data_IF_892728671420
#
_entry.id   IF_892728671420
#
_cell.length_a   1.000
_cell.length_b   1.000
_cell.length_c   1.000
_cell.angle_alpha   90.00
_cell.angle_beta   90.00
_cell.angle_gamma   90.00
#
_symmetry.space_group_name_H-M   'P 1'
#
loop_
_entity.id
_entity.type
_entity.pdbx_description
1 polymer ?
#
# COMPACT_ATOMS: atom_id res chain seq x y z
N UNK A 1 23.03 -21.31 60.52
CA UNK A 1 21.86 -20.51 60.24
C UNK A 1 21.88 -19.36 60.37
N UNK A 2 22.57 -18.48 59.85
CA UNK A 2 23.67 -17.04 59.37
C UNK A 2 23.80 -17.17 57.80
N UNK A 3 23.59 -17.73 56.61
CA UNK A 3 24.23 -17.45 55.30
C UNK A 3 23.15 -17.25 54.41
N UNK A 4 21.71 -17.17 54.71
CA UNK A 4 20.85 -17.61 53.91
C UNK A 4 20.20 -15.78 53.79
N UNK A 5 20.42 -14.66 54.62
CA UNK A 5 20.31 -13.80 54.31
C UNK A 5 20.67 -12.51 53.57
N UNK A 6 22.30 -12.92 53.02
CA UNK A 6 22.95 -11.95 52.11
C UNK A 6 22.68 -11.64 50.40
N UNK A 7 21.91 -12.96 50.38
CA UNK A 7 22.14 -13.05 48.57
C UNK A 7 20.81 -12.28 48.22
N UNK A 8 19.85 -11.94 48.90
CA UNK A 8 18.51 -11.17 48.16
C UNK A 8 18.71 -9.73 47.93
N UNK A 9 19.80 -9.08 48.82
CA UNK A 9 20.04 -7.52 48.79
C UNK A 9 20.61 -7.18 47.22
N UNK A 10 21.55 -8.13 46.75
CA UNK A 10 22.19 -7.58 45.72
C UNK A 10 21.58 -7.68 44.34
N UNK A 11 20.29 -8.14 44.53
CA UNK A 11 19.43 -8.74 43.35
C UNK A 11 18.27 -7.47 43.30
N UNK A 12 18.36 -7.16 43.91
CA UNK A 12 17.40 -5.33 44.10
C UNK A 12 17.70 -4.67 43.39
N UNK A 13 19.50 -3.99 43.52
CA UNK A 13 19.57 -2.91 43.01
C UNK A 13 20.23 -3.50 41.32
N UNK A 14 20.25 -4.41 41.01
CA UNK A 14 20.49 -4.67 39.84
C UNK A 14 19.46 -4.12 38.96
N UNK A 15 17.88 -5.00 39.18
CA UNK A 15 16.62 -4.57 38.17
C UNK A 15 16.67 -3.05 38.37
N UNK A 16 17.10 -2.28 39.58
CA UNK A 16 16.40 -0.69 39.95
C UNK A 16 17.53 -0.37 38.49
N UNK A 17 18.28 -0.55 38.07
CA UNK A 17 19.26 0.01 37.00
C UNK A 17 19.47 -0.19 35.78
N UNK A 18 18.76 -1.16 35.30
CA UNK A 18 17.67 -1.70 34.11
C UNK A 18 16.57 -1.08 33.76
N UNK A 19 15.74 -0.78 34.55
CA UNK A 19 14.70 0.29 34.00
C UNK A 19 14.74 1.74 33.78
N UNK A 20 15.70 1.77 34.58
CA UNK A 20 16.44 3.96 34.18
C UNK A 20 16.63 3.94 32.80
N UNK A 21 17.53 3.19 32.35
CA UNK A 21 18.19 3.36 30.51
C UNK A 21 17.85 2.99 29.62
N UNK A 22 16.46 2.37 29.89
CA UNK A 22 15.38 1.92 28.23
C UNK A 22 14.29 3.17 27.92
N UNK A 23 14.57 4.27 28.19
CA UNK A 23 13.49 4.84 27.73
C UNK A 23 14.44 6.48 27.05
N UNK A 24 15.37 6.08 26.09
CA UNK A 24 15.95 6.98 25.53
C UNK A 24 14.20 7.03 24.51
N UNK A 25 13.75 8.24 24.37
CA UNK A 25 12.47 8.57 24.17
C UNK A 25 12.22 8.38 22.36
N UNK A 26 12.51 7.54 21.90
CA UNK A 26 12.04 7.39 20.32
C UNK A 26 10.99 8.27 20.18
N UNK A 27 11.36 9.83 19.76
CA UNK A 27 10.36 11.17 19.72
C UNK A 27 9.42 9.70 18.65
N UNK A 28 7.89 10.36 19.05
CA UNK A 28 6.61 9.36 17.88
C UNK A 28 7.13 10.09 16.62
N UNK A 29 7.13 9.46 15.72
CA UNK A 29 7.40 10.06 14.49
C UNK A 29 6.23 10.97 14.34
N UNK A 30 6.48 11.91 13.83
CA UNK A 30 5.45 13.22 13.19
C UNK A 30 4.56 13.03 13.01
N UNK A 31 3.05 13.01 13.31
CA UNK A 31 1.82 12.51 13.06
C UNK A 31 1.76 13.34 11.19
N UNK A 32 1.07 13.05 10.58
CA UNK A 32 1.19 13.92 9.30
C UNK A 32 0.04 14.79 9.55
N UNK A 33 0.69 16.00 9.28
CA UNK A 33 -0.61 17.31 9.29
C UNK A 33 -1.94 17.42 8.11
N UNK A 34 -1.74 16.90 7.02
CA UNK A 34 -2.46 16.76 5.46
C UNK A 34 -2.69 15.16 5.06
N UNK A 35 -3.86 15.27 4.37
CA UNK A 35 -3.41 14.29 3.46
C UNK A 35 -2.37 14.40 2.20
N UNK A 36 -1.92 15.62 2.04
CA UNK A 36 -0.76 15.56 0.92
C UNK A 36 0.63 14.94 1.37
N UNK A 37 0.75 15.41 3.13
CA UNK A 37 1.90 14.26 3.09
C UNK A 37 1.87 12.84 3.20
N UNK A 38 0.36 12.65 3.62
CA UNK A 38 0.62 10.99 4.14
C UNK A 38 0.25 10.29 2.27
N UNK A 39 -0.43 11.49 1.09
CA UNK A 39 -0.23 10.55 0.04
C UNK A 39 1.38 10.53 -0.75
N UNK A 40 2.63 12.27 0.12
CA UNK A 40 3.77 11.85 -0.49
C UNK A 40 4.63 10.71 0.44
N UNK A 41 4.13 10.38 1.49
CA UNK A 41 4.57 9.22 1.98
C UNK A 41 4.50 7.50 1.76
N UNK A 42 3.11 7.55 1.49
CA UNK A 42 2.97 6.09 0.55
C UNK A 42 3.49 6.27 -0.91
N UNK A 43 3.38 7.46 -1.82
CA UNK A 43 4.30 7.19 -2.52
C UNK A 43 5.77 6.90 -2.96
N UNK A 44 6.43 7.07 -1.82
CA UNK A 44 8.17 6.89 -2.28
C UNK A 44 7.92 5.64 -0.92
N UNK A 45 7.55 4.66 -0.63
CA UNK A 45 7.32 3.86 0.34
C UNK A 45 8.58 3.28 0.34
N UNK A 46 7.84 2.33 -0.92
CA UNK A 46 8.78 1.47 -1.36
C UNK A 46 10.70 1.98 -1.24
N UNK A 47 10.81 3.54 -1.95
CA UNK A 47 12.35 3.54 -1.70
C UNK A 47 12.67 3.65 -0.36
N UNK A 48 11.67 3.86 0.75
CA UNK A 48 12.25 3.66 2.30
C UNK A 48 10.99 3.38 3.13
N UNK A 49 11.43 2.20 3.44
CA UNK A 49 10.02 1.38 4.30
C UNK A 49 10.20 1.90 5.46
N UNK A 50 8.93 2.32 6.21
CA UNK A 50 8.88 3.12 7.65
C UNK A 50 7.64 2.15 7.86
N UNK A 51 7.55 0.86 8.13
CA UNK A 51 6.34 -0.04 8.30
C UNK A 51 5.63 0.15 9.90
N UNK A 52 6.19 0.65 10.75
CA UNK A 52 5.91 1.79 11.62
C UNK A 52 4.95 2.57 11.55
N UNK A 53 5.24 3.63 10.51
CA UNK A 53 4.51 5.12 10.00
C UNK A 53 2.76 4.15 9.44
N UNK A 54 3.15 3.30 8.71
CA UNK A 54 1.66 2.87 8.17
C UNK A 54 0.54 2.96 8.72
N UNK A 55 0.43 2.22 10.31
CA UNK A 55 -0.99 2.65 10.56
C UNK A 55 -1.19 4.10 11.01
N UNK A 56 0.07 4.82 11.66
CA UNK A 56 -0.11 6.80 11.75
C UNK A 56 -1.04 6.96 10.03
N UNK A 57 -0.14 6.50 8.99
CA UNK A 57 -0.63 6.75 7.72
C UNK A 57 -1.85 6.82 7.17
N UNK A 58 -2.69 5.64 7.58
CA UNK A 58 -4.09 4.87 7.58
C UNK A 58 -4.88 5.51 8.59
N UNK A 59 -4.69 5.77 10.19
CA UNK A 59 -5.10 6.69 10.81
C UNK A 59 -5.56 8.26 10.29
N UNK A 60 -4.19 8.98 9.93
CA UNK A 60 -4.59 10.25 9.40
C UNK A 60 -5.44 10.15 7.97
N UNK A 61 -5.74 9.48 7.18
CA UNK A 61 -6.46 9.83 6.12
C UNK A 61 -7.72 9.16 6.72
N UNK A 62 -7.84 8.39 7.64
CA UNK A 62 -9.27 8.56 7.87
C UNK A 62 -9.64 9.48 9.06
N UNK A 63 -8.44 10.18 10.20
CA UNK A 63 -9.20 11.59 10.69
C UNK A 63 -9.67 12.25 9.29
N UNK A 64 -9.10 12.23 8.57
CA UNK A 64 -9.17 13.21 7.15
C UNK A 64 -10.65 13.18 6.60
N UNK A 65 -11.14 12.32 6.64
CA UNK A 65 -12.16 11.86 6.29
C UNK A 65 -11.86 11.20 4.46
N UNK A 66 -10.60 11.02 4.21
CA UNK A 66 -10.16 11.06 2.99
C UNK A 66 -10.19 9.57 2.46
N UNK A 67 -10.98 8.35 3.22
CA UNK A 67 -11.17 7.28 3.13
C UNK A 67 -12.63 7.17 2.76
N UNK A 68 -13.46 7.80 2.88
CA UNK A 68 -14.58 7.65 2.64
C UNK A 68 -15.00 8.30 0.37
N UNK A 69 -13.99 8.62 0.57
CA UNK A 69 -14.03 8.69 -1.37
C UNK A 69 -13.93 7.39 -1.75
N UNK A 70 -14.50 6.89 -2.43
CA UNK A 70 -13.80 5.63 -3.56
C UNK A 70 -12.70 5.18 -4.05
N UNK A 71 -12.26 6.76 -4.95
CA UNK A 71 -11.07 7.07 -5.45
C UNK A 71 -10.42 6.87 -4.89
N UNK A 72 -9.82 7.04 -3.46
CA UNK A 72 -8.82 6.64 -2.38
C UNK A 72 -9.09 5.79 -1.75
N UNK A 73 -10.20 5.34 -1.54
CA UNK A 73 -10.17 4.02 -0.26
C UNK A 73 -9.07 2.63 -1.59
N UNK A 74 -9.68 2.62 -2.06
CA UNK A 74 -9.04 1.59 -3.37
C UNK A 74 -8.06 1.48 -3.80
N UNK A 75 -7.44 2.16 -3.71
CA UNK A 75 -5.74 2.59 -4.11
C UNK A 75 -5.21 2.40 -2.97
N UNK A 76 -5.79 3.33 -1.73
CA UNK A 76 -5.11 2.69 -0.24
C UNK A 76 -5.27 1.46 0.42
N UNK A 77 -6.24 0.68 -0.24
CA UNK A 77 -6.24 -0.62 0.57
C UNK A 77 -5.64 -1.55 -0.92
N UNK A 78 -5.26 -1.29 -1.58
CA UNK A 78 -4.18 -1.96 -2.32
C UNK A 78 -2.90 -1.99 -2.18
N UNK A 79 -2.45 -0.60 -1.67
CA UNK A 79 -1.62 -0.31 -1.14
C UNK A 79 -1.36 -1.43 0.21
N UNK A 80 -2.49 -1.21 1.39
CA UNK A 80 -2.38 -1.98 2.10
C UNK A 80 -2.22 -3.57 2.13
N UNK A 81 -2.99 -4.14 1.03
CA UNK A 81 -2.91 -5.09 0.39
C UNK A 81 -1.61 -5.50 0.40
N UNK A 82 -0.56 -4.90 -0.64
CA UNK A 82 0.39 -5.96 -0.99
C UNK A 82 1.40 -6.01 -0.17
N UNK A 83 1.07 -4.84 1.12
CA UNK A 83 1.42 -4.86 2.41
C UNK A 83 1.83 -6.39 2.99
N UNK A 84 -0.34 -6.67 3.41
CA UNK A 84 -0.33 -8.00 3.80
C UNK A 84 0.79 -8.86 2.81
N UNK A 85 0.41 -9.07 1.94
CA UNK A 85 0.92 -10.20 0.97
C UNK A 85 2.16 -10.51 1.34
N UNK A 86 3.28 -9.68 2.30
CA UNK A 86 4.44 -9.67 2.35
C UNK A 86 4.25 -10.10 3.92
N UNK A 87 3.93 -9.28 4.62
CA UNK A 87 3.77 -9.48 6.01
C UNK A 87 2.47 -9.72 6.62
N UNK A 88 1.53 -10.89 6.32
CA UNK A 88 0.07 -11.23 7.25
C UNK A 88 0.13 -11.06 8.57
N UNK A 89 1.17 -10.77 9.50
CA UNK A 89 0.88 -10.40 10.97
C UNK A 89 0.51 -8.55 10.79
N UNK A 90 0.80 -8.06 9.54
CA UNK A 90 0.07 -6.80 9.40
C UNK A 90 -1.43 -6.95 9.72
N UNK A 91 -2.11 -7.86 9.57
CA UNK A 91 -3.46 -7.84 9.72
C UNK A 91 -4.23 -7.82 10.75
N UNK A 92 -3.20 -9.16 11.50
CA UNK A 92 -3.71 -8.29 13.25
C UNK A 92 -3.21 -7.67 14.27
N UNK A 93 -1.97 -6.61 13.73
CA UNK A 93 -1.83 -5.00 13.59
C UNK A 93 -2.94 -4.35 13.83
N UNK A 94 -3.15 -4.30 12.50
CA UNK A 94 -4.41 -3.42 12.06
C UNK A 94 -5.65 -3.39 12.56
N UNK A 95 -5.93 -5.21 12.65
CA UNK A 95 -7.18 -5.32 13.57
C UNK A 95 -7.63 -4.84 14.80
N UNK A 96 -6.14 -4.37 15.35
CA UNK A 96 -6.26 -4.24 16.79
C UNK A 96 -7.16 -2.89 16.86
N UNK A 97 -8.15 -3.06 18.00
CA UNK A 97 -9.19 -1.94 18.21
C UNK A 97 -10.26 -1.72 16.60
N UNK A 98 -10.50 -2.56 15.82
CA UNK A 98 -10.67 -2.34 14.91
C UNK A 98 -12.20 -1.71 14.80
N UNK A 99 -12.90 -2.56 15.37
CA UNK A 99 -14.36 -2.26 15.77
C UNK A 99 -14.46 -0.56 16.46
N UNK A 100 -13.40 0.28 16.73
CA UNK A 100 -13.79 1.33 17.77
C UNK A 100 -13.08 2.66 16.38
N UNK A 101 -12.58 2.19 15.47
CA UNK A 101 -11.90 2.68 14.43
C UNK A 101 -12.99 3.19 13.31
N UNK A 102 -12.31 4.70 12.53
CA UNK A 102 -13.49 5.46 11.86
C UNK A 102 -14.14 4.20 10.96
N UNK A 103 -15.08 4.51 10.33
CA UNK A 103 -15.90 3.78 9.22
C UNK A 103 -15.02 3.55 8.16
N UNK A 104 -14.36 4.57 7.77
CA UNK A 104 -13.00 4.27 6.41
C UNK A 104 -11.88 3.78 6.70
N UNK A 105 -11.62 3.34 7.70
CA UNK A 105 -10.69 2.45 8.13
C UNK A 105 -10.74 0.79 8.57
N UNK A 106 -11.83 0.72 8.81
CA UNK A 106 -12.72 -0.41 8.69
C UNK A 106 -12.79 -1.11 7.25
N UNK A 107 -13.58 -0.45 6.28
CA UNK A 107 -14.03 -0.63 4.79
C UNK A 107 -11.87 -0.78 4.55
N UNK A 108 -11.71 0.06 4.59
CA UNK A 108 -10.01 -0.42 4.06
C UNK A 108 -9.23 -1.99 4.73
N UNK A 109 -9.11 -1.97 5.79
CA UNK A 109 -9.12 -3.06 5.94
C UNK A 109 -9.89 -4.44 5.62
N UNK A 110 -11.20 -4.51 5.30
CA UNK A 110 -11.77 -5.18 5.15
C UNK A 110 -11.57 -5.69 3.20
N UNK A 111 -11.72 -4.32 2.53
CA UNK A 111 -10.58 -4.53 1.78
C UNK A 111 -9.37 -4.85 0.85
N UNK A 112 -8.89 -4.54 1.85
CA UNK A 112 -7.26 -4.79 1.72
C UNK A 112 -6.92 -5.88 1.81
N UNK A 113 -7.46 -6.97 3.06
CA UNK A 113 -7.88 -8.28 2.85
C UNK A 113 -7.97 -8.75 2.01
N UNK A 114 -9.31 -8.57 1.15
CA UNK A 114 -10.15 -8.87 0.48
C UNK A 114 -8.89 -8.77 -1.26
N UNK A 115 -8.06 -8.08 -1.24
CA UNK A 115 -7.35 -7.68 -2.24
C UNK A 115 -5.40 -8.25 -1.91
N UNK A 116 -5.53 -9.18 -0.47
CA UNK A 116 -4.20 -9.29 -0.94
C UNK A 116 -3.52 -10.64 -1.47
N UNK A 117 -4.33 -11.63 -1.90
CA UNK A 117 -3.81 -13.06 -2.50
C UNK A 117 -3.43 -13.68 -1.41
N UNK A 118 -3.70 -13.47 -0.05
CA UNK A 118 -3.38 -14.53 0.89
C UNK A 118 -4.35 -15.69 0.83
N UNK A 119 -4.20 -16.71 1.21
CA UNK A 119 -4.50 -17.96 1.41
C UNK A 119 -5.75 -17.89 2.04
N UNK A 120 -5.75 -17.57 3.10
CA UNK A 120 -6.49 -17.47 4.25
C UNK A 120 -7.34 -15.98 4.19
N UNK A 121 -7.63 -15.55 3.47
CA UNK A 121 -8.12 -14.03 3.29
C UNK A 121 -9.51 -14.50 3.56
N UNK A 122 -10.67 -15.28 3.30
CA UNK A 122 -11.41 -15.98 3.88
C UNK A 122 -11.77 -15.67 4.98
N UNK A 123 -10.88 -16.49 5.52
CA UNK A 123 -10.58 -16.89 7.51
C UNK A 123 -10.62 -15.33 8.58
N UNK A 124 -9.46 -14.57 7.32
CA UNK A 124 -9.28 -13.42 7.96
C UNK A 124 -10.54 -12.54 8.08
N UNK A 125 -11.19 -12.16 6.45
CA UNK A 125 -12.69 -11.78 6.92
C UNK A 125 -13.53 -11.88 7.77
N UNK A 126 -13.84 -13.62 7.69
CA UNK A 126 -14.60 -14.09 8.64
C UNK A 126 -14.29 -13.68 9.81
N UNK A 127 -13.45 -13.55 10.66
CA UNK A 127 -12.48 -13.04 11.81
C UNK A 127 -13.30 -11.72 11.67
N UNK A 128 -13.14 -10.83 11.25
CA UNK A 128 -13.13 -9.28 10.78
C UNK A 128 -14.70 -8.91 10.98
N UNK A 129 -15.50 -9.79 10.21
CA UNK A 129 -16.98 -9.70 10.58
C UNK A 129 -17.53 -9.71 11.78
N UNK A 130 -17.29 -10.44 12.33
CA UNK A 130 -17.47 -10.70 14.11
C UNK A 130 -17.41 -9.79 14.64
N UNK A 131 -15.83 -8.83 14.25
CA UNK A 131 -15.42 -7.87 15.25
C UNK A 131 -16.49 -6.72 14.63
N UNK A 132 -16.45 -6.75 13.22
CA UNK A 132 -17.62 -5.31 12.54
C UNK A 132 -18.97 -5.93 12.22
N UNK A 133 -19.59 -5.57 13.31
CA UNK A 133 -21.31 -6.27 12.67
C UNK A 133 -22.15 -5.51 11.77
N UNK A 134 -22.07 -4.41 11.94
CA UNK A 134 -22.45 -3.12 11.00
C UNK A 134 -21.69 -3.39 9.34
N UNK A 135 -20.97 -3.96 9.64
CA UNK A 135 -19.83 -4.52 7.89
C UNK A 135 -20.70 -5.38 7.59
N UNK A 136 -21.64 -6.40 8.03
CA UNK A 136 -21.18 -7.61 8.23
C UNK A 136 -21.76 -8.04 6.63
N UNK A 137 -22.76 -7.14 5.95
CA UNK A 137 -23.41 -7.27 4.32
C UNK A 137 -22.23 -6.96 3.67
N UNK A 138 -21.48 -5.71 3.81
CA UNK A 138 -20.59 -5.57 3.17
C UNK A 138 -18.87 -6.51 3.10
N UNK A 139 -18.91 -7.31 4.02
CA UNK A 139 -18.19 -8.25 4.46
C UNK A 139 -18.39 -9.35 3.39
N UNK A 140 -19.77 -9.61 3.43
CA UNK A 140 -20.27 -10.82 2.71
C UNK A 140 -20.13 -10.85 1.76
N UNK A 141 -20.64 -9.98 0.81
CA UNK A 141 -20.66 -9.12 -0.05
C UNK A 141 -18.61 -9.60 -0.72
N UNK A 142 -17.68 -9.16 -0.07
CA UNK A 142 -16.32 -9.91 -0.15
C UNK A 142 -16.14 -11.08 -0.44
N UNK A 143 -16.74 -11.73 0.74
CA UNK A 143 -16.64 -13.41 0.63
C UNK A 143 -17.36 -13.92 -0.15
N UNK A 144 -18.74 -13.06 -1.42
CA UNK A 144 -18.99 -14.51 -2.15
C UNK A 144 -18.07 -14.34 -3.53
N UNK A 145 -17.25 -13.36 -3.58
CA UNK A 145 -15.97 -13.67 -4.31
C UNK A 145 -15.72 -14.77 -4.96
N UNK A 146 -15.69 -15.59 -5.80
CA UNK A 146 -15.17 -16.89 -6.52
C UNK A 146 -13.65 -17.40 -5.85
N UNK A 147 -12.79 -16.51 -6.07
CA UNK A 147 -11.35 -16.24 -5.55
C UNK A 147 -10.67 -15.38 -5.05
N UNK A 148 -9.44 -15.11 -4.96
CA UNK A 148 -8.57 -13.80 -4.03
C UNK A 148 -8.87 -12.74 -5.41
N UNK A 149 -8.97 -11.77 -5.46
CA UNK A 149 -8.56 -10.55 -6.24
C UNK A 149 -7.58 -9.75 -5.82
N UNK A 150 -6.65 -10.46 -5.98
CA UNK A 150 -4.95 -9.93 -5.90
C UNK A 150 -5.11 -9.35 -6.72
N UNK A 151 -4.30 -8.12 -6.56
CA UNK A 151 -4.60 -6.22 -7.19
C UNK A 151 -3.78 -6.81 -8.58
N UNK A 152 -3.23 -7.01 -8.87
CA UNK A 152 -2.11 -7.33 -9.94
C UNK A 152 -3.07 -8.72 -11.24
N UNK A 153 -4.00 -9.34 -10.56
CA UNK A 153 -4.67 -9.78 -11.25
C UNK A 153 -6.25 -9.37 -11.67
N UNK A 154 -6.48 -8.27 -11.35
CA UNK A 154 -7.34 -7.17 -11.86
C UNK A 154 -7.71 -6.96 -13.18
N UNK A 155 -9.34 -7.29 -13.72
CA UNK A 155 -8.84 -6.17 -14.99
C UNK A 155 -8.85 -4.86 -15.01
N UNK A 156 -8.35 -4.27 -15.96
CA UNK A 156 -8.63 -2.56 -16.26
C UNK A 156 -9.89 -2.49 -16.21
N UNK A 157 -10.75 -1.28 -15.49
CA UNK A 157 -12.23 -0.80 -15.06
C UNK A 157 -12.14 0.86 -16.62
N UNK A 158 -12.88 0.79 -16.67
CA UNK A 158 -13.39 2.23 -17.25
C UNK A 158 -13.05 3.51 -17.04
N UNK A 159 -12.93 3.35 -15.57
CA UNK A 159 -12.43 4.24 -14.22
C UNK A 159 -11.57 4.45 -14.27
N UNK A 160 -10.58 3.10 -14.45
CA UNK A 160 -9.26 3.74 -14.65
C UNK A 160 -8.90 3.25 -13.29
N UNK A 161 -9.93 2.42 -11.76
CA UNK A 161 -9.17 2.71 -10.50
C UNK A 161 -8.00 1.60 -10.37
N UNK A 162 -8.82 0.32 -11.50
CA UNK A 162 -7.56 -0.43 -11.24
C UNK A 162 -6.18 -0.27 -11.66
N UNK A 163 -5.87 0.61 -12.29
CA UNK A 163 -4.69 1.43 -13.05
C UNK A 163 -4.17 1.98 -11.48
N UNK A 164 -4.90 2.44 -10.86
CA UNK A 164 -4.47 2.90 -9.63
C UNK A 164 -4.16 2.37 -8.56
N UNK A 165 -4.53 1.61 -7.97
CA UNK A 165 -4.72 0.37 -7.76
C UNK A 165 -3.41 -0.54 -7.64
N UNK A 166 -2.96 -0.70 -9.18
CA UNK A 166 -1.61 -1.42 -9.69
C UNK A 166 -0.05 -0.28 -9.21
N UNK A 167 -0.79 0.91 -9.75
CA UNK A 167 0.61 2.08 -8.85
C UNK A 167 0.24 1.98 -7.49
N UNK A 168 -0.80 1.97 -6.37
CA UNK A 168 -0.58 1.99 -5.16
C UNK A 168 0.20 0.64 -4.61
N UNK A 169 -0.01 -0.88 -5.62
CA UNK A 169 1.01 -1.97 -5.31
C UNK A 169 2.47 -1.67 -5.48
N UNK A 170 2.77 -0.58 -6.47
CA UNK A 170 3.86 -0.57 -6.49
C UNK A 170 4.53 0.48 -5.61
N UNK A 171 3.59 1.52 -5.00
CA UNK A 171 4.23 2.30 -4.23
C UNK A 171 4.73 1.60 -2.88
N UNK A 172 4.04 0.07 -2.88
CA UNK A 172 4.31 -0.31 -1.39
C UNK A 172 4.89 -1.32 -1.21
N UNK A 173 5.51 -1.72 -2.52
CA UNK A 173 6.54 -2.91 -2.46
C UNK A 173 7.69 -2.71 -3.72
N UNK A 174 7.49 -1.53 -4.24
CA UNK A 174 8.47 -1.40 -5.95
C UNK A 174 8.87 -2.91 -6.84
N UNK A 175 7.86 -3.47 -6.78
CA UNK A 175 7.11 -4.56 -7.42
C UNK A 175 7.76 -4.69 -9.03
N UNK A 176 8.59 -5.15 -9.28
CA UNK A 176 8.42 -5.02 -11.21
C UNK A 176 7.89 -5.81 -11.84
N UNK A 177 6.56 -6.67 -11.42
CA UNK A 177 5.46 -7.03 -11.88
C UNK A 177 4.53 -6.07 -11.94
N UNK A 178 4.35 -4.95 -10.84
CA UNK A 178 3.39 -4.29 -10.66
C UNK A 178 3.32 -3.21 -11.85
N UNK A 179 4.90 -3.07 -11.99
CA UNK A 179 5.61 -1.42 -12.92
C UNK A 179 5.39 -2.25 -14.49
N UNK A 180 5.74 -3.60 -14.81
CA UNK A 180 5.44 -4.27 -15.83
C UNK A 180 3.98 -4.34 -16.18
N UNK A 181 3.05 -4.28 -15.34
CA UNK A 181 1.73 -4.23 -15.31
C UNK A 181 1.21 -3.06 -15.72
N UNK A 182 1.85 -1.80 -15.12
CA UNK A 182 1.76 -0.26 -15.71
C UNK A 182 2.05 -0.19 -17.20
N UNK A 183 3.55 -0.75 -17.45
CA UNK A 183 3.81 -0.22 -19.00
C UNK A 183 2.87 -1.62 -19.81
N UNK A 184 2.36 -2.54 -19.53
CA UNK A 184 1.53 -3.29 -20.41
C UNK A 184 0.40 -2.32 -20.51
N UNK A 185 -0.21 -1.85 -19.50
CA UNK A 185 -1.32 -0.76 -19.61
C UNK A 185 -1.25 0.18 -20.61
N UNK A 186 0.04 0.63 -21.06
CA UNK A 186 0.39 2.04 -21.96
C UNK A 186 0.50 1.25 -23.20
N UNK A 187 0.26 0.07 -23.51
CA UNK A 187 -0.36 -0.33 -24.78
C UNK A 187 -1.63 -0.41 -25.62
N UNK A 188 -2.44 0.06 -24.35
CA UNK A 188 -3.96 -0.19 -24.59
C UNK A 188 -4.46 1.64 -25.16
N UNK A 189 -3.26 2.55 -25.12
CA UNK A 189 -3.36 3.60 -26.14
C UNK A 189 -3.17 3.55 -27.44
N UNK A 190 -2.58 2.84 -28.09
CA UNK A 190 -2.54 2.12 -29.54
C UNK A 190 -3.86 1.43 -30.29
N UNK A 191 -4.59 0.99 -28.95
CA UNK A 191 -5.74 0.27 -29.30
C UNK A 191 -7.29 1.24 -29.08
N UNK A 192 -7.56 1.41 -30.69
CA UNK A 192 -8.51 2.73 -30.68
C UNK A 192 -10.01 1.76 -30.90
N UNK A 193 -9.59 0.82 -31.02
CA UNK A 193 -10.68 -0.07 -31.04
C UNK A 193 -11.79 -0.73 -29.63
N UNK A 194 -10.50 -0.55 -28.56
CA UNK A 194 -11.56 -0.84 -27.30
C UNK A 194 -11.13 0.69 -26.31
N UNK A 195 -11.91 0.78 -26.40
CA UNK A 195 -12.66 2.44 -24.72
C UNK A 195 -11.84 2.35 -23.97
N UNK A 196 -12.00 1.03 -23.09
CA UNK A 196 -11.67 1.23 -21.69
C UNK A 196 -9.95 1.02 -22.19
N UNK A 197 -9.53 0.07 -22.94
CA UNK A 197 -7.93 -0.07 -23.05
C UNK A 197 -7.44 1.31 -23.76
N UNK A 198 -7.83 1.76 -24.47
CA UNK A 198 -7.27 3.31 -24.49
C UNK A 198 -7.91 4.44 -23.89
N UNK A 199 -8.49 4.72 -23.15
CA UNK A 199 -8.32 5.28 -21.54
C UNK A 199 -7.23 4.70 -21.21
N UNK A 200 -7.29 3.63 -20.46
CA UNK A 200 -6.19 3.30 -19.43
C UNK A 200 -5.17 3.33 -19.74
N UNK A 201 -4.58 3.08 -21.22
CA UNK A 201 -3.05 3.69 -21.94
C UNK A 201 -3.16 4.94 -21.76
N UNK A 202 -3.78 6.22 -22.24
CA UNK A 202 -3.68 7.25 -22.29
C UNK A 202 -3.52 7.73 -20.60
N UNK A 203 -3.68 7.29 -19.70
CA UNK A 203 -3.72 7.21 -17.81
C UNK A 203 -2.71 6.74 -17.62
N UNK A 204 -1.96 5.55 -17.95
CA UNK A 204 -0.79 4.99 -17.99
C UNK A 204 0.45 5.87 -18.17
N UNK A 205 0.16 6.40 -19.19
CA UNK A 205 1.19 7.09 -19.48
C UNK A 205 1.20 8.77 -19.03
N UNK A 206 0.34 9.20 -18.90
CA UNK A 206 0.54 10.16 -17.60
C UNK A 206 1.06 9.62 -16.19
N UNK A 207 0.68 8.98 -15.56
CA UNK A 207 0.92 8.42 -14.41
C UNK A 207 2.38 8.02 -14.19
N UNK A 208 3.14 7.08 -15.17
CA UNK A 208 3.67 7.02 -15.42
C UNK A 208 5.14 8.12 -15.53
N UNK A 209 4.77 9.00 -16.18
CA UNK A 209 5.59 10.42 -17.03
C UNK A 209 6.07 11.14 -15.37
N UNK A 210 4.81 11.45 -14.58
CA UNK A 210 4.90 11.60 -13.80
C UNK A 210 5.38 11.09 -12.00
N UNK A 211 5.05 9.93 -12.40
CA UNK A 211 6.09 8.99 -11.12
C UNK A 211 7.27 8.57 -11.48
N UNK A 212 7.31 8.27 -12.99
CA UNK A 212 9.21 8.28 -12.79
C UNK A 212 9.86 9.15 -12.91
N UNK A 213 9.38 10.57 -12.86
CA UNK A 213 9.82 12.23 -12.19
C UNK A 213 10.36 12.18 -10.88
N UNK A 214 9.73 11.37 -10.00
CA UNK A 214 10.40 11.90 -8.63
C UNK A 214 10.27 10.00 -8.55
N UNK A 215 10.41 9.07 -8.55
CA UNK A 215 11.02 7.73 -8.44
C UNK A 215 12.08 7.57 -9.29
N UNK A 216 12.92 6.99 -8.99
CA UNK A 216 14.23 6.73 -9.89
C UNK A 216 14.44 5.17 -10.18
N UNK A 217 13.67 4.47 -9.88
CA UNK A 217 13.63 2.52 -9.68
C UNK A 217 12.65 2.44 -11.06
N UNK A 218 11.77 3.46 -11.09
CA UNK A 218 10.42 3.32 -11.91
C UNK A 218 11.05 3.87 -12.89
N UNK A 219 11.79 4.77 -12.96
CA UNK A 219 12.07 5.13 -14.38
C UNK A 219 13.54 4.86 -15.03
N UNK A 220 14.26 3.85 -13.95
CA UNK A 220 15.39 2.97 -14.78
C UNK A 220 14.57 1.79 -15.11
N UNK A 221 13.27 1.16 -14.61
CA UNK A 221 12.53 0.15 -15.36
C UNK A 221 11.86 0.76 -16.60
N UNK A 222 11.62 1.86 -16.58
CA UNK A 222 10.64 2.10 -18.04
C UNK A 222 11.95 2.59 -18.96
N UNK A 223 13.04 3.10 -18.73
CA UNK A 223 13.87 3.22 -19.73
C UNK A 223 14.70 1.61 -20.17
N UNK A 224 14.64 0.62 -19.07
CA UNK A 224 14.83 -0.71 -19.56
C UNK A 224 13.95 -1.59 -20.21
N UNK A 225 12.60 -1.18 -20.25
CA UNK A 225 11.58 -1.72 -21.11
C UNK A 225 11.57 -1.06 -22.48
N UNK A 226 12.16 0.29 -22.53
CA UNK A 226 11.71 1.29 -23.86
C UNK A 226 12.71 0.32 -25.06
N UNK A 227 14.03 -0.23 -24.24
CA UNK A 227 14.69 -0.98 -24.90
C UNK A 227 14.53 -2.46 -25.65
N UNK A 228 13.32 -3.02 -24.52
CA UNK A 228 13.26 -4.28 -24.90
C UNK A 228 11.76 -4.54 -25.74
N UNK A 229 10.94 -3.52 -25.33
CA UNK A 229 9.74 -3.37 -26.21
C UNK A 229 9.88 -2.98 -27.59
N UNK A 230 9.02 -4.11 -28.22
CA UNK A 230 8.66 -3.50 -30.03
C UNK A 230 8.21 -2.15 -30.22
N UNK A 231 8.26 -1.99 -31.19
CA UNK A 231 7.42 -0.23 -32.02
C UNK A 231 6.33 -0.68 -32.08
N UNK A 232 5.34 -0.03 -31.62
CA UNK A 232 5.28 1.80 -31.31
C UNK A 232 5.13 1.84 -30.11
N UNK A 233 5.04 0.46 -28.96
CA UNK A 233 4.92 0.66 -27.63
C UNK A 233 6.78 1.23 -26.66
N UNK A 234 8.09 0.90 -27.32
CA UNK A 234 9.17 1.67 -27.30
C UNK A 234 9.36 2.83 -27.60
N UNK A 235 8.46 3.80 -28.58
CA UNK A 235 8.75 4.72 -28.45
C UNK A 235 7.82 5.59 -27.54
N UNK A 236 6.58 5.09 -27.20
CA UNK A 236 5.72 5.40 -26.04
C UNK A 236 6.56 5.69 -25.27
N UNK A 237 7.19 4.35 -24.29
CA UNK A 237 8.25 4.33 -23.16
C UNK A 237 9.19 5.43 -23.12
N UNK A 238 9.56 6.05 -24.75
CA UNK A 238 11.04 6.96 -24.70
C UNK A 238 10.51 8.21 -24.54
N UNK A 239 9.24 8.36 -24.96
CA UNK A 239 8.42 9.90 -24.42
C UNK A 239 8.01 9.92 -23.31
N UNK A 240 8.08 8.61 -22.39
CA UNK A 240 7.74 9.12 -21.16
C UNK A 240 9.13 8.73 -20.44
N UNK A 241 10.04 8.44 -20.25
CA UNK A 241 11.37 8.94 -19.80
C UNK A 241 11.83 10.54 -20.26
N UNK A 242 11.25 10.86 -21.56
CA UNK A 242 11.69 12.51 -21.81
C UNK A 242 11.05 13.41 -21.20
N UNK A 243 9.31 12.94 -20.62
CA UNK A 243 8.75 13.31 -20.15
C UNK A 243 9.01 13.65 -18.62
N UNK A 244 9.53 12.65 -18.24
CA UNK A 244 10.28 12.48 -16.51
C UNK A 244 11.41 12.57 -15.91
N UNK A 245 12.72 12.91 -17.00
CA UNK A 245 13.87 13.64 -17.29
C UNK A 245 13.47 15.24 -16.97
N UNK A 246 14.54 15.66 -15.98
CA UNK A 246 14.27 16.92 -15.54
C UNK A 246 14.90 17.72 -16.92
N UNK A 247 14.32 19.08 -17.30
CA UNK A 247 15.13 19.72 -18.32
C UNK A 247 16.28 19.29 -18.17
N UNK A 248 17.54 18.83 -18.56
CA UNK A 248 18.74 19.51 -18.60
C UNK A 248 19.04 21.12 -18.66
N UNK A 249 19.44 21.62 -17.36
CA UNK A 249 19.55 23.16 -17.28
C UNK A 249 21.18 23.15 -17.75
#
# INVERSE_FOLDING_TARGET
MRYLMSFWLGFALAAGLWLASGWHGASSPAAFADVAGVETFLAHYHLKPEPERVPQAIDALAALGALEAEARLQPAAAFLAALLAEDESLAARFGERIAEAAPGKQRLLAQAIALSGLPQWRRLLTLLKRQLPARALEIETLLAAPETRATLSLAYDEAGVVLDMVMAHFMATGSEAAALRLVAALAGSLDASDPIASSTGHKARAVLALRAASDPRLLELTRREAGRQPEPLAGLLRDVVATAAPAAR
#
